data_IF_159458774741
#
_entry.id   IF_159458774741
#
_cell.length_a   1.000
_cell.length_b   1.000
_cell.length_c   1.000
_cell.angle_alpha   90.00
_cell.angle_beta   90.00
_cell.angle_gamma   90.00
#
_symmetry.space_group_name_H-M   'P 1'
#
loop_
_entity.id
_entity.type
_entity.pdbx_description
1 polymer ?
#
# COMPACT_ATOMS: atom_id res chain seq x y z
N UNK A 1 -25.16 -10.76 -18.97
CA UNK A 1 -24.00 -10.16 -17.47
C UNK A 1 -23.31 -9.40 -17.53
N UNK A 2 -22.98 -8.65 -16.56
CA UNK A 2 -22.13 -7.38 -16.21
C UNK A 2 -21.00 -8.71 -15.53
N UNK A 3 -19.50 -8.66 -16.32
CA UNK A 3 -18.52 -9.41 -15.64
C UNK A 3 -17.95 -8.18 -14.59
N UNK A 4 -17.65 -8.62 -13.48
CA UNK A 4 -16.66 -8.41 -12.22
C UNK A 4 -15.47 -8.82 -12.51
N UNK A 5 -14.30 -7.79 -12.99
CA UNK A 5 -12.66 -8.34 -12.66
C UNK A 5 -12.28 -7.43 -11.61
N UNK A 6 -11.64 -7.84 -10.75
CA UNK A 6 -11.00 -7.19 -9.48
C UNK A 6 -9.20 -6.84 -9.52
N UNK A 7 -9.10 -5.76 -9.14
CA UNK A 7 -7.49 -5.55 -9.40
C UNK A 7 -7.16 -5.78 -8.22
N UNK A 8 -6.52 -6.56 -7.56
CA UNK A 8 -5.86 -7.25 -6.06
C UNK A 8 -3.81 -6.91 -6.87
N UNK A 9 -3.47 -6.53 -5.33
CA UNK A 9 -1.92 -6.46 -5.25
C UNK A 9 -1.44 -5.59 -4.36
N UNK A 10 -0.04 -6.10 -3.75
CA UNK A 10 0.46 -4.63 -2.96
C UNK A 10 0.41 -3.27 -3.29
N UNK A 11 -0.06 -2.63 -2.23
CA UNK A 11 0.41 -1.04 -2.83
C UNK A 11 1.85 -0.78 -3.17
N UNK A 12 1.52 0.04 -3.85
CA UNK A 12 2.80 0.22 -4.84
C UNK A 12 2.81 -0.57 -6.05
N UNK A 13 2.61 -1.59 -6.34
CA UNK A 13 2.65 -2.51 -7.43
C UNK A 13 2.19 -2.11 -8.64
N UNK A 14 1.65 -0.44 -8.40
CA UNK A 14 1.04 -0.19 -9.85
C UNK A 14 -0.24 -0.21 -10.12
N UNK A 15 -1.02 -0.64 -9.43
CA UNK A 15 -2.28 -0.60 -9.28
C UNK A 15 -3.41 0.62 -9.97
N UNK A 16 -3.24 1.55 -9.24
CA UNK A 16 -4.02 2.68 -9.70
C UNK A 16 -3.47 3.47 -11.10
N UNK A 17 -2.19 2.95 -11.35
CA UNK A 17 -1.81 3.16 -12.70
C UNK A 17 -2.69 2.90 -13.85
N UNK A 18 -2.46 1.12 -13.75
CA UNK A 18 -3.40 0.30 -15.05
C UNK A 18 -5.19 0.55 -14.24
N UNK A 19 -5.60 0.69 -13.65
CA UNK A 19 -7.00 0.94 -13.18
C UNK A 19 -7.40 2.20 -13.83
N UNK A 20 -6.96 3.41 -14.08
CA UNK A 20 -6.63 4.42 -14.60
C UNK A 20 -6.17 4.39 -16.29
N UNK A 21 -5.64 3.24 -16.59
CA UNK A 21 -5.19 3.28 -18.17
C UNK A 21 -6.52 2.47 -18.51
N UNK A 22 -6.81 1.32 -17.41
CA UNK A 22 -8.38 0.79 -18.39
C UNK A 22 -8.99 1.52 -18.62
N UNK A 23 -9.25 2.26 -17.54
CA UNK A 23 -11.23 2.68 -17.30
C UNK A 23 -11.01 4.16 -18.05
N UNK A 24 -10.12 4.91 -18.01
CA UNK A 24 -9.97 6.05 -18.37
C UNK A 24 -10.69 7.48 -17.41
N UNK A 25 -11.71 8.37 -18.22
CA UNK A 25 -12.58 8.94 -17.41
C UNK A 25 -13.90 8.08 -16.80
N UNK A 26 -14.19 6.86 -17.41
CA UNK A 26 -15.37 6.46 -16.71
C UNK A 26 -15.11 5.97 -15.26
N UNK A 27 -15.03 6.37 -14.38
CA UNK A 27 -14.49 6.04 -13.20
C UNK A 27 -15.49 6.50 -12.18
N UNK A 28 -15.84 5.72 -10.81
CA UNK A 28 -16.84 6.47 -9.77
C UNK A 28 -15.58 6.01 -8.88
N UNK A 29 -15.79 6.55 -7.74
CA UNK A 29 -14.80 6.62 -6.68
C UNK A 29 -15.64 6.94 -5.59
N UNK A 30 -15.89 6.33 -4.34
CA UNK A 30 -17.09 6.38 -2.97
C UNK A 30 -16.18 6.04 -2.11
N UNK A 31 -16.71 5.51 -0.72
CA UNK A 31 -16.71 4.65 0.29
C UNK A 31 -16.54 3.14 0.25
N UNK A 32 -16.15 2.04 0.33
CA UNK A 32 -16.42 0.83 0.57
C UNK A 32 -17.84 1.07 2.37
N UNK A 33 -18.90 0.27 2.08
CA UNK A 33 -20.06 0.24 3.24
C UNK A 33 -19.12 0.17 4.26
N UNK A 34 -19.81 1.11 5.44
CA UNK A 34 -19.42 1.51 7.19
C UNK A 34 -17.56 1.51 7.07
N UNK A 35 -17.36 1.85 6.28
CA UNK A 35 -15.74 2.46 6.37
C UNK A 35 -15.16 3.53 5.67
N UNK A 36 -14.04 3.74 5.73
CA UNK A 36 -13.40 4.97 5.59
C UNK A 36 -12.50 5.04 4.41
N UNK A 37 -12.58 3.60 3.87
CA UNK A 37 -11.51 2.98 3.11
C UNK A 37 -12.05 3.63 1.86
N UNK A 38 -11.69 4.28 0.45
CA UNK A 38 -11.49 4.51 -0.59
C UNK A 38 -12.33 3.51 -1.55
N UNK A 39 -13.40 3.45 -2.08
CA UNK A 39 -13.70 2.12 -3.50
C UNK A 39 -14.03 2.75 -4.74
N UNK A 40 -13.06 2.29 -5.61
CA UNK A 40 -12.67 2.84 -7.43
C UNK A 40 -13.28 1.53 -7.88
N UNK A 41 -14.31 1.83 -8.68
CA UNK A 41 -14.81 1.13 -9.65
C UNK A 41 -15.05 1.98 -10.95
N UNK A 42 -15.10 0.91 -12.12
CA UNK A 42 -14.80 1.87 -13.85
C UNK A 42 -14.99 0.49 -14.58
N UNK A 43 -15.73 1.37 -15.66
CA UNK A 43 -15.53 0.35 -16.53
C UNK A 43 -14.80 0.33 -17.90
N UNK A 44 -14.49 -0.93 -18.17
CA UNK A 44 -13.07 -1.67 -19.14
C UNK A 44 -13.43 -0.35 -20.17
N UNK A 45 -12.44 0.25 -20.75
CA UNK A 45 -12.41 0.20 -22.57
C UNK A 45 -12.73 -0.14 -23.32
N UNK A 46 -13.63 0.10 -24.08
CA UNK A 46 -14.38 -0.74 -24.73
C UNK A 46 -15.07 -2.04 -24.85
N UNK A 47 -15.07 -2.23 -23.67
CA UNK A 47 -16.19 -3.58 -23.11
C UNK A 47 -17.30 -2.74 -22.21
N UNK A 48 -18.44 -2.59 -22.09
CA UNK A 48 -19.62 -1.70 -21.21
C UNK A 48 -19.89 -2.45 -20.16
N UNK A 49 -19.62 -4.04 -20.58
CA UNK A 49 -20.44 -4.93 -19.85
C UNK A 49 -19.22 -5.09 -18.82
N UNK A 50 -18.25 -4.96 -19.16
CA UNK A 50 -16.82 -5.25 -17.84
C UNK A 50 -16.84 -4.15 -16.65
N UNK A 51 -17.12 -4.59 -15.83
CA UNK A 51 -16.62 -3.98 -14.16
C UNK A 51 -15.14 -4.33 -14.08
N UNK A 52 -14.56 -3.09 -13.91
CA UNK A 52 -12.99 -3.47 -12.92
C UNK A 52 -13.44 -2.44 -11.98
N UNK A 53 -13.01 -3.61 -10.18
CA UNK A 53 -12.87 -2.53 -9.50
C UNK A 53 -11.96 -2.86 -9.19
N UNK A 54 -11.50 -1.91 -8.51
CA UNK A 54 -9.68 -1.42 -7.50
C UNK A 54 -10.27 -2.13 -6.40
N UNK A 55 -9.29 -3.21 -5.90
CA UNK A 55 -9.17 -3.31 -4.33
C UNK A 55 -8.26 -2.71 -3.77
N UNK A 56 -8.30 -2.35 -2.26
CA UNK A 56 -7.22 -1.16 -1.44
C UNK A 56 -5.78 -2.45 -2.06
N UNK A 57 -4.61 -2.11 -1.98
CA UNK A 57 -3.69 -2.14 -1.67
C UNK A 57 -3.09 -2.98 -0.32
N UNK A 58 -2.74 -4.81 -0.76
CA UNK A 58 -3.10 -5.43 0.48
C UNK A 58 -1.82 -6.12 0.72
N UNK A 59 -1.07 -6.84 1.68
CA UNK A 59 0.01 -7.56 1.91
C UNK A 59 -0.19 -9.00 1.90
N UNK A 60 -1.57 -9.58 2.67
CA UNK A 60 -1.86 -10.58 2.76
C UNK A 60 -3.70 -10.78 2.90
N UNK A 61 -4.80 -11.74 2.96
CA UNK A 61 -5.81 -11.92 3.26
C UNK A 61 -6.14 -11.74 4.62
N UNK A 62 -5.10 -11.17 5.59
CA UNK A 62 -5.55 -11.78 6.71
C UNK A 62 -5.81 -10.35 7.43
N UNK A 63 -6.80 -10.29 8.41
CA UNK A 63 -7.42 -9.14 8.73
C UNK A 63 -7.44 -8.50 9.44
N UNK A 64 -5.89 -7.99 9.56
CA UNK A 64 -5.08 -6.96 10.50
C UNK A 64 -5.39 -5.38 10.27
N UNK A 65 -5.72 -5.20 8.87
CA UNK A 65 -6.07 -3.61 8.58
C UNK A 65 -7.55 -3.72 8.21
N UNK A 66 -7.86 -2.36 7.83
CA UNK A 66 -9.30 -2.24 7.37
C UNK A 66 -9.41 -2.53 5.69
N UNK A 67 -8.47 -1.97 5.29
CA UNK A 67 -7.99 -2.46 3.61
C UNK A 67 -7.82 -4.16 3.67
N UNK A 68 -7.20 -4.68 4.29
CA UNK A 68 -7.46 -6.44 4.23
C UNK A 68 -9.15 -6.94 4.66
N UNK A 69 -9.36 -6.02 5.30
CA UNK A 69 -10.53 -6.67 5.68
C UNK A 69 -11.58 -6.18 4.82
N UNK A 70 -11.69 -5.12 4.32
CA UNK A 70 -12.68 -5.10 2.77
C UNK A 70 -12.10 -5.68 1.28
N UNK A 71 -10.96 -5.97 1.43
CA UNK A 71 -10.45 -6.28 -0.03
C UNK A 71 -10.93 -8.44 0.26
N UNK A 72 -10.65 -8.60 1.50
CA UNK A 72 -11.28 -9.98 1.42
C UNK A 72 -12.65 -10.27 1.51
N UNK A 73 -12.92 -9.14 2.17
CA UNK A 73 -14.83 -9.04 2.20
C UNK A 73 -15.23 -9.20 0.76
N UNK A 74 -14.76 -8.38 0.19
CA UNK A 74 -15.17 -8.54 -1.69
C UNK A 74 -14.70 -10.07 -2.16
N UNK A 75 -13.90 -10.36 -2.20
CA UNK A 75 -13.27 -11.72 -3.12
C UNK A 75 -13.83 -12.84 -2.17
N UNK A 76 -14.25 -12.69 -1.21
CA UNK A 76 -14.75 -14.02 -0.94
C UNK A 76 -16.47 -13.89 -0.85
N UNK A 77 -17.12 -12.61 -0.64
CA UNK A 77 -17.99 -12.10 -0.28
C UNK A 77 -18.72 -11.70 -1.66
N UNK A 78 -18.31 -11.12 -2.49
CA UNK A 78 -19.00 -11.25 -3.85
C UNK A 78 -18.78 -12.00 -5.10
N UNK A 79 -17.16 -12.40 -4.53
CA UNK A 79 -16.68 -14.11 -5.60
C UNK A 79 -16.76 -12.78 -7.38
N UNK A 80 -15.72 -12.24 -7.79
CA UNK A 80 -15.79 -11.76 -8.57
C UNK A 80 -15.43 -12.80 -10.23
N UNK A 81 -15.50 -12.71 -11.16
CA UNK A 81 -15.42 -13.17 -12.02
C UNK A 81 -13.96 -13.71 -12.52
N UNK A 82 -13.32 -12.39 -12.24
CA UNK A 82 -11.82 -12.96 -12.50
C UNK A 82 -10.83 -12.13 -11.21
N UNK A 83 -9.62 -12.67 -10.79
CA UNK A 83 -8.78 -11.47 -10.49
C UNK A 83 -7.52 -11.11 -11.82
N UNK A 84 -7.01 -9.81 -11.56
CA UNK A 84 -6.20 -9.18 -12.30
C UNK A 84 -4.93 -9.38 -11.05
N UNK A 85 -3.96 -10.05 -11.30
CA UNK A 85 -3.38 -9.68 -9.63
C UNK A 85 -2.04 -9.15 -10.38
N UNK A 86 -1.42 -7.79 -9.75
CA UNK A 86 -0.64 -6.81 -9.88
C UNK A 86 0.85 -7.34 -9.29
N UNK A 87 1.89 -7.68 -9.78
CA UNK A 87 3.32 -8.08 -8.80
C UNK A 87 4.17 -7.22 -9.29
N UNK A 88 4.73 -6.07 -8.38
CA UNK A 88 5.86 -5.35 -8.87
C UNK A 88 7.05 -6.61 -8.63
N UNK A 89 7.49 -6.48 -10.82
CA UNK A 89 8.64 -7.28 -10.58
C UNK A 89 10.33 -7.01 -10.24
N UNK A 90 10.32 -6.28 -10.45
CA UNK A 90 11.44 -5.55 -9.26
C UNK A 90 11.83 -6.51 -7.59
N UNK A 91 9.95 -6.63 -7.16
CA UNK A 91 10.27 -7.24 -5.72
C UNK A 91 8.74 -8.55 -6.11
N UNK A 92 9.36 -9.49 -6.51
CA UNK A 92 8.52 -10.31 -7.34
C UNK A 92 8.54 -11.24 -5.94
N UNK A 93 9.06 -11.92 -5.36
CA UNK A 93 8.92 -12.61 -4.11
C UNK A 93 8.06 -12.20 -3.17
N UNK A 94 8.33 -10.92 -2.63
CA UNK A 94 7.28 -10.45 -1.79
C UNK A 94 5.74 -10.47 -1.92
N UNK A 95 5.68 -9.83 -3.06
CA UNK A 95 4.52 -9.93 -3.90
C UNK A 95 3.86 -11.42 -4.07
N UNK A 96 4.48 -12.41 -4.50
CA UNK A 96 3.81 -13.51 -4.57
C UNK A 96 3.44 -14.51 -3.49
N UNK A 97 3.43 -13.52 -2.36
CA UNK A 97 2.79 -14.18 -1.11
C UNK A 97 1.39 -13.87 -1.17
N UNK A 98 0.94 -12.94 -1.36
CA UNK A 98 -0.67 -12.52 -1.56
C UNK A 98 -1.11 -13.27 -3.04
N UNK A 99 -0.10 -13.31 -3.84
CA UNK A 99 -0.58 -14.26 -5.19
C UNK A 99 -1.41 -15.49 -4.69
N UNK A 100 -0.42 -16.30 -4.13
CA UNK A 100 -0.36 -17.33 -3.38
C UNK A 100 -2.13 -17.55 -2.70
N UNK A 101 -2.35 -16.57 -2.39
CA UNK A 101 -3.59 -16.79 -1.06
C UNK A 101 -4.94 -16.39 -1.92
N UNK A 102 -4.62 -15.43 -3.44
CA UNK A 102 -5.83 -15.26 -4.18
C UNK A 102 -5.64 -16.40 -4.79
N UNK A 103 -5.06 -17.00 -5.13
CA UNK A 103 -5.22 -18.34 -5.73
C UNK A 103 -5.72 -19.32 -5.29
N UNK A 104 -5.87 -19.91 -3.80
CA UNK A 104 -6.65 -20.56 -3.19
C UNK A 104 -8.37 -20.36 -2.94
N UNK A 105 -8.63 -18.96 -3.45
CA UNK A 105 -10.23 -18.21 -3.66
C UNK A 105 -10.57 -18.94 -4.55
N UNK A 106 -9.77 -20.08 -5.69
CA UNK A 106 -10.53 -20.75 -6.63
C UNK A 106 -11.38 -19.66 -7.57
N UNK A 107 -11.00 -18.13 -7.72
CA UNK A 107 -11.63 -17.46 -8.27
C UNK A 107 -10.25 -17.31 -9.94
N UNK A 108 -10.48 -17.17 -11.17
CA UNK A 108 -9.47 -17.50 -12.38
C UNK A 108 -8.77 -15.94 -11.69
N UNK A 109 -7.58 -16.45 -11.55
CA UNK A 109 -6.21 -15.62 -11.62
C UNK A 109 -4.73 -15.27 -12.78
N UNK A 110 -5.16 -14.16 -12.96
CA UNK A 110 -4.37 -13.79 -14.30
C UNK A 110 -3.03 -12.69 -13.55
N UNK A 111 -1.82 -13.34 -12.82
CA UNK A 111 -0.69 -12.54 -12.72
C UNK A 111 -0.18 -11.45 -13.97
N UNK A 112 -0.05 -10.28 -13.53
CA UNK A 112 0.54 -9.03 -14.20
C UNK A 112 1.42 -8.46 -13.55
N UNK A 113 2.80 -9.24 -14.03
CA UNK A 113 4.24 -8.88 -13.77
C UNK A 113 4.41 -7.39 -14.47
N UNK A 114 4.00 -6.69 -13.48
CA UNK A 114 4.24 -5.02 -13.63
C UNK A 114 5.70 -4.45 -13.40
N UNK A 115 6.11 -2.81 -13.77
CA UNK A 115 7.27 -2.23 -14.17
C UNK A 115 8.72 -3.33 -14.67
N UNK A 116 7.88 -3.72 -15.59
CA UNK A 116 8.99 -4.43 -16.37
C UNK A 116 10.41 -3.69 -17.30
N UNK A 117 9.79 -2.55 -17.80
CA UNK A 117 10.63 -1.67 -17.59
C UNK A 117 11.89 -1.14 -16.53
N UNK A 118 11.31 -1.44 -15.54
CA UNK A 118 11.94 -1.23 -14.47
C UNK A 118 13.59 -2.39 -14.53
N UNK A 119 12.92 -3.76 -14.06
CA UNK A 119 13.42 -5.40 -14.59
C UNK A 119 14.26 -5.48 -15.69
N UNK A 120 13.65 -4.97 -16.66
CA UNK A 120 14.79 -4.62 -17.84
C UNK A 120 15.91 -4.12 -17.86
N UNK A 121 15.83 -2.50 -17.21
CA UNK A 121 16.41 -1.62 -17.13
C UNK A 121 17.89 -2.44 -15.96
N UNK A 122 17.27 -2.83 -15.24
CA UNK A 122 17.97 -3.61 -14.20
C UNK A 122 19.19 -4.59 -14.90
N UNK A 123 18.60 -5.04 -16.07
CA UNK A 123 18.74 -6.36 -16.32
C UNK A 123 18.35 -7.49 -16.12
N UNK A 124 17.44 -7.73 -15.01
CA UNK A 124 16.87 -8.92 -14.65
C UNK A 124 15.96 -9.85 -15.46
N UNK A 125 15.95 -10.69 -15.94
CA UNK A 125 15.34 -11.75 -16.35
C UNK A 125 13.67 -12.38 -16.21
N UNK A 126 12.79 -12.36 -16.03
CA UNK A 126 11.76 -12.96 -15.35
C UNK A 126 11.43 -13.97 -16.37
N UNK A 127 11.38 -15.22 -16.54
CA UNK A 127 10.62 -16.59 -16.76
C UNK A 127 8.74 -16.85 -16.83
N UNK A 128 8.10 -16.54 -17.52
CA UNK A 128 7.01 -16.03 -17.07
C UNK A 128 6.26 -17.39 -17.63
N UNK A 129 6.52 -18.27 -18.55
CA UNK A 129 6.15 -19.48 -18.59
C UNK A 129 6.30 -20.26 -17.10
N UNK A 130 7.79 -20.73 -16.83
CA UNK A 130 7.86 -21.07 -15.73
C UNK A 130 7.06 -20.36 -14.22
N UNK A 131 7.17 -19.40 -14.16
CA UNK A 131 6.28 -18.76 -13.30
C UNK A 131 4.80 -18.93 -13.12
N UNK A 132 4.75 -18.89 -14.41
CA UNK A 132 2.68 -19.53 -14.92
C UNK A 132 2.92 -21.08 -14.23
N UNK A 133 3.59 -21.55 -15.24
CA UNK A 133 3.54 -23.24 -14.60
C UNK A 133 3.69 -23.42 -12.57
N UNK A 134 4.18 -22.83 -12.43
CA UNK A 134 4.62 -23.36 -10.97
C UNK A 134 3.79 -22.62 -10.18
N UNK A 135 3.04 -21.61 -10.56
CA UNK A 135 1.88 -20.54 -9.74
C UNK A 135 0.10 -21.52 -10.44
N UNK A 136 0.36 -21.62 -11.40
CA UNK A 136 -1.53 -22.56 -12.04
C UNK A 136 -2.22 -21.52 -12.52
N UNK A 137 -1.43 -20.12 -13.00
CA UNK A 137 -2.57 -19.65 -13.61
C UNK A 137 -1.54 -18.83 -14.76
N UNK A 138 -1.99 -17.77 -15.33
CA UNK A 138 -1.35 -17.50 -16.62
C UNK A 138 -0.65 -16.23 -15.99
N UNK A 139 0.19 -15.65 -16.87
CA UNK A 139 1.33 -14.98 -16.19
C UNK A 139 1.43 -13.85 -17.36
N UNK A 140 1.51 -12.52 -17.30
CA UNK A 140 1.73 -11.65 -18.28
C UNK A 140 2.44 -10.63 -17.89
N UNK A 141 3.55 -10.00 -18.30
CA UNK A 141 4.32 -8.94 -18.03
C UNK A 141 3.48 -7.40 -18.44
N UNK A 142 4.10 -6.42 -17.87
CA UNK A 142 3.31 -5.30 -18.34
C UNK A 142 4.12 -4.28 -18.13
N UNK A 143 3.67 -2.86 -18.69
CA UNK A 143 4.16 -1.38 -17.84
C UNK A 143 3.39 -0.67 -18.14
N UNK A 144 2.67 -0.38 -17.02
CA UNK A 144 1.43 0.31 -16.62
C UNK A 144 2.03 2.14 -16.49
N UNK A 145 2.99 2.11 -16.24
CA UNK A 145 3.59 3.60 -16.35
C UNK A 145 3.87 3.86 -18.17
N UNK A 146 4.43 3.08 -18.69
CA UNK A 146 4.41 3.40 -20.48
C UNK A 146 3.30 2.55 -21.13
N UNK A 147 2.40 2.27 -20.54
CA UNK A 147 1.21 1.69 -21.41
C UNK A 147 1.71 0.36 -22.46
N UNK A 148 1.87 -0.15 -21.55
CA UNK A 148 2.32 -1.74 -22.21
C UNK A 148 1.97 -2.32 -21.79
N UNK A 149 0.89 -3.58 -22.35
CA UNK A 149 0.34 -4.58 -22.33
C UNK A 149 -0.56 -4.84 -21.24
N UNK A 150 -1.23 -3.27 -20.79
CA UNK A 150 -2.69 -3.49 -19.98
C UNK A 150 -3.84 -3.52 -20.65
N UNK A 151 -4.24 -3.44 -21.67
CA UNK A 151 -5.54 -3.85 -22.54
C UNK A 151 -5.64 -5.40 -22.80
N UNK A 152 -4.33 -6.06 -23.25
CA UNK A 152 -4.16 -7.26 -23.84
C UNK A 152 -4.32 -8.34 -22.49
N UNK A 153 -3.84 -7.76 -21.28
CA UNK A 153 -4.00 -8.35 -19.87
C UNK A 153 -5.78 -8.40 -19.32
N UNK A 154 -6.14 -7.45 -19.95
CA UNK A 154 -7.59 -7.16 -19.11
C UNK A 154 -7.87 -8.14 -20.07
N UNK A 155 -8.15 -8.06 -21.89
CA UNK A 155 -8.71 -8.89 -22.99
C UNK A 155 -8.96 -10.30 -22.41
N UNK A 156 -7.47 -10.45 -21.66
CA UNK A 156 -7.37 -12.02 -21.47
C UNK A 156 -8.08 -12.72 -20.03
N UNK A 157 -8.16 -11.56 -19.07
CA UNK A 157 -8.93 -11.64 -17.63
C UNK A 157 -10.07 -11.97 -17.98
N UNK A 158 -11.29 -11.62 -18.91
CA UNK A 158 -12.11 -11.21 -19.33
C UNK A 158 -12.58 -12.98 -20.26
N UNK A 159 -11.64 -13.34 -20.84
CA UNK A 159 -11.40 -14.71 -21.35
C UNK A 159 -11.59 -15.77 -20.33
N UNK A 160 -10.72 -15.66 -19.37
CA UNK A 160 -10.61 -16.66 -18.01
C UNK A 160 -12.23 -16.70 -17.90
N UNK A 161 -12.47 -15.35 -17.15
CA UNK A 161 -13.85 -15.31 -16.48
C UNK A 161 -14.85 -16.09 -17.51
N UNK A 162 -14.83 -15.47 -18.58
CA UNK A 162 -15.50 -16.56 -19.42
C UNK A 162 -15.79 -17.75 -19.33
N UNK A 163 -14.58 -18.23 -19.68
CA UNK A 163 -14.14 -19.41 -19.82
C UNK A 163 -14.64 -20.55 -18.16
N UNK A 164 -15.37 -19.64 -17.11
CA UNK A 164 -15.38 -20.23 -15.57
C UNK A 164 -14.14 -20.97 -15.45
N UNK A 165 -12.87 -21.08 -15.70
CA UNK A 165 -11.60 -21.95 -15.64
C UNK A 165 -10.69 -21.53 -14.42
N UNK A 166 -10.93 -21.98 -13.24
CA UNK A 166 -10.14 -21.72 -12.36
C UNK A 166 -8.83 -22.42 -12.83
N UNK A 167 -7.68 -21.95 -12.03
CA UNK A 167 -6.17 -22.98 -12.00
C UNK A 167 -6.51 -23.59 -11.57
N UNK A 168 -5.26 -24.96 -11.48
CA UNK A 168 -5.09 -25.86 -10.41
C UNK A 168 -3.94 -25.52 -8.87
N UNK A 169 -4.59 -25.48 -8.40
CA UNK A 169 -3.95 -24.85 -7.18
C UNK A 169 -2.44 -25.66 -6.92
N UNK A 170 -1.33 -24.65 -6.90
CA UNK A 170 0.25 -24.89 -6.42
C UNK A 170 0.23 -25.75 -5.74
N UNK A 171 0.87 -26.72 -5.55
CA UNK A 171 1.38 -27.48 -4.17
C UNK A 171 2.64 -26.44 -3.33
N UNK A 172 1.81 -25.41 -2.37
CA UNK A 172 2.18 -24.85 -1.68
C UNK A 172 3.06 -25.42 -0.57
N UNK A 173 2.24 -26.27 0.28
CA UNK A 173 2.39 -27.42 1.19
C UNK A 173 2.63 -28.02 1.25
N UNK A 174 3.44 -29.02 1.94
CA UNK A 174 4.08 -30.18 2.04
C UNK A 174 4.18 -31.10 3.24
N UNK A 175 4.32 -31.95 3.36
CA UNK A 175 4.16 -33.07 4.73
C UNK A 175 3.13 -32.69 5.66
N UNK A 176 3.20 -32.86 6.86
CA UNK A 176 2.12 -32.98 8.05
C UNK A 176 1.22 -31.54 7.39
N UNK A 177 1.72 -30.38 7.40
CA UNK A 177 0.58 -29.39 6.57
C UNK A 177 -0.45 -29.67 5.81
N UNK A 178 0.12 -30.27 4.34
CA UNK A 178 -0.68 -30.64 3.42
C UNK A 178 -1.41 -32.08 4.11
N UNK A 179 -1.28 -32.76 5.02
CA UNK A 179 -1.82 -34.23 5.45
C UNK A 179 -2.96 -33.29 6.38
N UNK A 180 -2.98 -31.86 7.30
CA UNK A 180 -4.06 -31.66 8.11
C UNK A 180 -4.57 -30.66 7.34
N UNK A 181 -4.07 -29.71 6.54
CA UNK A 181 -5.10 -29.38 5.65
C UNK A 181 -6.17 -30.02 4.85
N UNK A 182 -5.93 -31.57 4.07
CA UNK A 182 -6.77 -32.63 3.87
C UNK A 182 -8.21 -32.84 4.53
N UNK A 183 -7.25 -33.18 6.19
CA UNK A 183 -7.98 -33.04 6.57
C UNK A 183 -9.21 -32.41 6.87
N UNK A 184 -8.80 -31.29 7.14
CA UNK A 184 -9.72 -30.17 7.49
C UNK A 184 -10.78 -29.83 6.43
N UNK A 185 -10.50 -30.09 5.00
CA UNK A 185 -11.13 -30.26 3.65
C UNK A 185 -12.17 -31.17 3.79
N UNK A 186 -11.77 -32.53 4.16
CA UNK A 186 -12.55 -33.29 4.36
C UNK A 186 -14.08 -33.18 5.37
N UNK A 187 -13.46 -32.36 6.27
CA UNK A 187 -14.10 -31.69 7.23
C UNK A 187 -15.43 -30.98 7.52
N UNK A 188 -14.97 -30.31 6.24
CA UNK A 188 -15.73 -29.16 5.66
C UNK A 188 -16.59 -29.08 4.63
N UNK A 189 -16.08 -29.62 3.82
CA UNK A 189 -16.34 -30.04 2.62
C UNK A 189 -17.57 -30.23 2.28
N UNK A 190 -18.70 -30.49 2.67
CA UNK A 190 -20.08 -30.19 3.12
C UNK A 190 -20.78 -28.60 3.53
N UNK A 191 -19.73 -27.75 4.22
CA UNK A 191 -20.11 -26.93 4.86
C UNK A 191 -19.95 -25.32 3.55
N UNK A 192 -18.97 -25.57 2.67
CA UNK A 192 -18.57 -24.89 2.22
C UNK A 192 -18.50 -25.10 0.59
N UNK A 193 -18.53 -23.81 -0.64
CA UNK A 193 -18.26 -24.31 -1.97
C UNK A 193 -16.51 -25.01 -2.14
N UNK A 194 -16.50 -26.18 -3.34
CA UNK A 194 -15.58 -26.53 -3.28
C UNK A 194 -14.75 -25.62 -3.69
N UNK A 195 -15.08 -24.82 -4.71
CA UNK A 195 -14.07 -24.00 -4.90
C UNK A 195 -12.81 -23.03 -3.84
N UNK A 196 -14.12 -22.48 -3.06
CA UNK A 196 -13.20 -21.93 -1.89
C UNK A 196 -12.76 -23.17 -0.69
N UNK A 197 -12.85 -24.34 -0.71
CA UNK A 197 -12.92 -25.10 0.29
C UNK A 197 -11.68 -25.15 0.37
N UNK A 198 -10.29 -24.97 -0.23
CA UNK A 198 -8.84 -25.12 0.25
C UNK A 198 -8.89 -23.55 0.69
N UNK A 199 -9.24 -22.47 0.49
CA UNK A 199 -9.35 -21.36 0.95
C UNK A 199 -9.60 -21.71 2.97
N UNK A 200 -11.03 -22.31 2.81
CA UNK A 200 -11.34 -22.17 4.43
C UNK A 200 -10.59 -23.26 4.96
N UNK A 201 -10.45 -24.13 4.38
CA UNK A 201 -9.33 -25.13 5.35
C UNK A 201 -8.31 -24.37 5.95
N UNK A 202 -7.33 -23.59 4.87
CA UNK A 202 -6.21 -22.97 5.34
C UNK A 202 -6.66 -21.93 6.39
N UNK A 203 -7.50 -21.31 6.79
CA UNK A 203 -7.87 -20.46 7.19
C UNK A 203 -8.54 -20.43 8.65
N UNK A 204 -8.91 -21.84 8.62
CA UNK A 204 -9.26 -22.66 9.99
C UNK A 204 -7.92 -23.38 10.38
N UNK A 205 -6.99 -23.88 9.65
CA UNK A 205 -5.70 -24.00 10.09
C UNK A 205 -4.77 -23.15 11.18
N UNK A 206 -4.90 -21.53 10.18
CA UNK A 206 -4.54 -20.54 10.81
C UNK A 206 -5.66 -20.32 12.26
N UNK A 207 -6.36 -20.34 12.70
CA UNK A 207 -6.76 -20.13 13.99
C UNK A 207 -8.00 -18.74 13.48
N UNK A 208 -8.03 -18.90 12.23
CA UNK A 208 -8.63 -17.65 11.57
C UNK A 208 -10.41 -17.46 12.43
N UNK A 209 -10.42 -15.90 13.38
CA UNK A 209 -11.59 -16.28 14.44
C UNK A 209 -13.36 -16.05 13.70
N UNK A 210 -12.60 -14.90 12.49
CA UNK A 210 -14.00 -14.61 11.39
C UNK A 210 -14.74 -15.85 10.95
N UNK A 211 -13.48 -16.91 10.27
CA UNK A 211 -14.49 -18.20 9.74
C UNK A 211 -14.43 -19.14 10.65
N UNK A 212 -14.30 -19.03 11.73
CA UNK A 212 -15.12 -19.62 12.75
C UNK A 212 -16.01 -19.47 12.91
N UNK A 213 -16.46 -18.01 13.15
CA UNK A 213 -17.74 -17.39 13.46
C UNK A 213 -18.64 -17.21 12.16
N UNK A 214 -18.15 -17.23 11.00
CA UNK A 214 -18.82 -17.62 9.54
C UNK A 214 -19.65 -18.82 9.14
N UNK A 215 -18.57 -19.99 9.58
CA UNK A 215 -18.95 -21.21 9.06
C UNK A 215 -20.12 -21.48 10.32
N UNK A 216 -19.69 -21.14 11.68
CA UNK A 216 -20.54 -21.51 12.69
C UNK A 216 -19.71 -23.10 13.19
N UNK A 217 -18.89 -23.68 13.30
CA UNK A 217 -18.53 -24.94 13.51
C UNK A 217 -19.25 -25.44 14.99
N UNK A 218 -19.29 -26.30 15.09
CA UNK A 218 -20.16 -27.03 16.53
C UNK A 218 -18.82 -27.18 17.24
N UNK A 219 -19.06 -27.25 18.60
CA UNK A 219 -17.79 -27.57 19.47
C UNK A 219 -17.18 -29.16 19.00
N UNK A 220 -17.91 -30.19 18.67
CA UNK A 220 -17.44 -31.08 18.23
C UNK A 220 -16.36 -31.02 17.65
N UNK A 221 -17.03 -30.43 16.08
CA UNK A 221 -16.34 -30.25 14.87
C UNK A 221 -15.08 -29.72 14.73
N UNK A 222 -15.14 -28.40 15.56
CA UNK A 222 -14.05 -27.42 16.27
C UNK A 222 -12.74 -28.14 16.87
N UNK A 223 -13.51 -28.89 18.09
CA UNK A 223 -12.59 -29.23 18.79
C UNK A 223 -11.59 -30.64 17.48
N UNK A 224 -12.56 -31.73 16.41
CA UNK A 224 -11.82 -32.38 16.34
C UNK A 224 -10.40 -32.04 14.72
N UNK A 225 -11.01 -30.78 14.91
CA UNK A 225 -9.80 -29.73 13.77
C UNK A 225 -8.64 -29.16 14.61
N UNK A 226 -9.03 -28.88 16.00
CA UNK A 226 -7.99 -28.62 16.94
C UNK A 226 -6.82 -29.44 16.77
N UNK A 227 -7.34 -30.59 17.04
CA UNK A 227 -6.57 -31.79 17.29
C UNK A 227 -5.49 -32.32 15.92
N UNK A 228 -5.95 -31.93 14.64
CA UNK A 228 -5.38 -32.14 13.66
C UNK A 228 -4.15 -30.84 13.57
N UNK A 229 -4.77 -29.33 13.95
CA UNK A 229 -3.75 -28.26 13.74
C UNK A 229 -2.47 -28.48 14.75
N UNK A 230 -2.94 -29.02 16.15
CA UNK A 230 -1.90 -29.30 17.60
C UNK A 230 -0.64 -29.84 17.45
N UNK A 231 -1.33 -31.09 16.16
CA UNK A 231 -0.49 -32.38 16.17
C UNK A 231 0.61 -31.70 15.16
N UNK A 232 -0.15 -30.84 13.86
CA UNK A 232 0.77 -30.56 13.24
C UNK A 232 2.02 -29.52 13.50
N UNK A 233 1.87 -28.37 14.67
CA UNK A 233 2.26 -27.53 16.03
C UNK A 233 3.00 -28.70 16.28
N UNK A 234 2.91 -29.47 17.13
CA UNK A 234 4.10 -30.43 18.17
C UNK A 234 4.94 -31.07 17.12
N UNK A 235 4.53 -31.23 15.95
CA UNK A 235 5.62 -32.17 14.63
C UNK A 235 6.98 -30.81 14.48
N UNK A 236 6.49 -29.86 13.93
CA UNK A 236 7.02 -28.63 13.45
C UNK A 236 7.93 -28.03 14.17
N UNK A 237 6.90 -27.74 15.50
CA UNK A 237 7.57 -26.81 16.90
C UNK A 237 7.58 -25.57 16.53
N UNK A 238 6.73 -25.42 15.96
CA UNK A 238 5.98 -23.90 15.65
C UNK A 238 4.24 -23.85 15.53
N UNK A 239 4.20 -22.66 15.65
CA UNK A 239 2.91 -22.05 15.81
C UNK A 239 2.22 -22.18 14.05
N UNK A 240 0.72 -22.87 14.06
CA UNK A 240 0.39 -22.75 12.62
C UNK A 240 0.59 -21.57 11.75
N UNK A 241 0.39 -19.92 12.11
CA UNK A 241 0.31 -18.66 11.67
C UNK A 241 1.83 -18.71 11.00
N UNK A 242 3.02 -19.34 11.67
CA UNK A 242 3.95 -19.54 11.72
C UNK A 242 4.56 -20.45 10.43
N UNK A 243 3.62 -21.57 10.58
CA UNK A 243 3.97 -22.55 9.43
C UNK A 243 3.63 -22.46 8.15
N UNK A 244 2.29 -21.60 8.29
CA UNK A 244 1.57 -21.64 7.16
C UNK A 244 2.59 -20.68 6.15
N UNK A 245 3.09 -19.57 6.93
CA UNK A 245 4.01 -18.34 6.04
C UNK A 245 5.47 -18.47 6.16
N UNK A 246 6.21 -19.86 7.02
CA UNK A 246 7.23 -20.35 6.40
C UNK A 246 6.98 -21.00 5.19
N UNK A 247 5.98 -21.80 5.03
CA UNK A 247 6.32 -23.09 4.36
C UNK A 247 5.67 -22.16 2.71
N UNK A 248 4.63 -21.20 2.42
CA UNK A 248 4.27 -19.83 1.69
C UNK A 248 5.87 -19.29 1.48
N UNK A 249 6.72 -18.76 1.92
CA UNK A 249 8.00 -18.40 1.22
C UNK A 249 8.82 -19.27 0.84
N UNK A 250 8.96 -20.85 1.69
CA UNK A 250 9.96 -21.71 1.13
C UNK A 250 9.32 -21.96 -0.68
N UNK A 251 8.47 -22.38 -0.57
CA UNK A 251 7.15 -22.51 -2.13
C UNK A 251 8.13 -21.03 -3.14
N UNK A 252 7.89 -19.77 -2.82
CA UNK A 252 7.95 -18.63 -3.27
C UNK A 252 9.28 -18.56 -3.60
N UNK A 253 10.32 -18.82 -2.82
CA UNK A 253 11.45 -18.65 -3.17
C UNK A 253 12.05 -19.93 -3.76
N UNK A 254 11.32 -21.12 -3.83
CA UNK A 254 12.28 -21.97 -5.17
C UNK A 254 11.33 -21.73 -6.14
N UNK A 255 10.00 -21.16 -6.42
CA UNK A 255 9.49 -20.49 -7.76
C UNK A 255 10.49 -19.78 -8.51
N UNK A 256 10.95 -18.65 -7.43
CA UNK A 256 11.95 -17.27 -7.87
C UNK A 256 13.03 -17.49 -8.59
N UNK A 257 13.58 -18.80 -7.95
CA UNK A 257 14.78 -19.36 -7.99
C UNK A 257 14.89 -20.02 -9.16
N UNK A 258 13.76 -20.35 -9.80
CA UNK A 258 13.44 -21.52 -11.16
C UNK A 258 13.11 -20.25 -12.08
N UNK A 259 12.50 -19.20 -11.82
CA UNK A 259 11.96 -18.42 -13.20
C UNK A 259 12.80 -16.69 -12.87
N UNK A 260 13.17 -16.17 -12.03
CA UNK A 260 13.93 -14.88 -12.02
C UNK A 260 15.42 -15.45 -12.37
N UNK A 261 16.21 -15.01 -13.31
CA UNK A 261 17.37 -14.11 -13.09
C UNK A 261 18.05 -12.99 -12.93
N UNK A 262 18.68 -12.59 -11.68
CA UNK A 262 18.78 -11.38 -11.44
C UNK A 262 20.31 -11.27 -12.27
N UNK A 263 20.24 -10.22 -12.56
CA UNK A 263 22.00 -9.62 -13.57
C UNK A 263 22.83 -9.06 -12.33
N UNK A 264 22.73 -8.36 -11.35
CA UNK A 264 23.96 -7.91 -10.31
C UNK A 264 23.90 -9.31 -9.22
N UNK A 265 24.99 -9.76 -9.13
CA UNK A 265 25.37 -10.83 -8.10
C UNK A 265 24.69 -10.12 -6.78
N UNK A 266 24.08 -10.92 -5.78
CA UNK A 266 23.30 -10.70 -4.46
C UNK A 266 23.93 -9.92 -3.78
N UNK A 267 25.15 -9.51 -3.58
CA UNK A 267 26.45 -8.41 -3.16
C UNK A 267 26.51 -7.50 -4.08
N UNK A 268 25.99 -6.90 -4.75
CA UNK A 268 26.03 -5.83 -5.44
C UNK A 268 25.31 -4.47 -4.97
N UNK A 269 25.57 -3.77 -4.01
CA UNK A 269 24.94 -2.85 -3.17
C UNK A 269 24.56 -1.67 -4.29
N UNK A 270 23.30 -1.51 -4.43
CA UNK A 270 22.51 -0.34 -5.63
C UNK A 270 22.90 0.79 -5.16
N UNK A 271 23.26 2.01 -5.39
CA UNK A 271 23.59 3.19 -4.57
C UNK A 271 22.41 3.94 -3.54
N UNK A 272 21.57 2.89 -4.09
CA UNK A 272 20.52 3.09 -2.53
C UNK A 272 21.07 2.22 -1.46
N UNK A 273 21.03 0.90 -1.36
CA UNK A 273 21.84 0.39 -0.73
C UNK A 273 23.51 0.47 0.26
N UNK A 274 24.35 1.65 -0.93
CA UNK A 274 25.29 1.99 -0.27
C UNK A 274 25.15 3.32 0.29
N UNK A 275 23.84 4.13 0.35
CA UNK A 275 23.46 5.10 1.07
C UNK A 275 23.12 4.86 2.37
N UNK A 276 22.18 3.97 2.57
CA UNK A 276 21.21 3.30 3.07
C UNK A 276 22.53 2.25 4.45
N UNK A 277 23.80 2.15 4.07
CA UNK A 277 24.56 1.77 4.75
C UNK A 277 25.31 2.44 5.76
N UNK A 278 25.48 3.89 5.22
CA UNK A 278 26.29 4.89 5.65
C UNK A 278 24.71 5.47 6.26
N UNK A 279 24.02 5.98 6.24
CA UNK A 279 22.60 6.71 6.92
C UNK A 279 21.96 5.80 7.57
N UNK A 280 22.22 4.48 7.89
CA UNK A 280 21.29 3.46 9.11
C UNK A 280 22.82 3.03 9.74
N UNK A 281 23.19 3.52 9.77
CA UNK A 281 24.79 3.02 11.03
C UNK A 281 24.53 3.66 11.78
N UNK A 282 24.62 2.77 13.25
CA UNK A 282 24.05 3.30 14.59
C UNK A 282 24.86 4.31 14.85
N UNK A 283 26.13 4.85 14.50
CA UNK A 283 26.75 5.85 14.89
C UNK A 283 26.56 7.15 14.38
N UNK A 284 26.73 6.87 13.14
CA UNK A 284 26.01 8.06 11.76
C UNK A 284 24.84 8.46 11.70
N UNK A 285 24.14 7.67 11.84
CA UNK A 285 21.92 7.93 11.84
C UNK A 285 21.88 9.40 12.38
N UNK A 286 22.73 9.37 13.54
CA UNK A 286 21.45 10.56 14.34
C UNK A 286 22.63 11.97 14.16
N UNK A 287 23.78 11.77 13.85
CA UNK A 287 24.62 12.83 13.44
C UNK A 287 23.95 13.60 11.73
N UNK A 288 24.04 12.12 10.96
CA UNK A 288 23.23 12.47 9.59
C UNK A 288 21.74 13.07 9.63
N UNK A 289 21.13 12.48 10.29
CA UNK A 289 19.45 13.06 10.84
C UNK A 289 19.77 15.14 11.27
N UNK A 290 20.32 14.87 12.46
CA UNK A 290 20.61 15.97 12.82
C UNK A 290 20.55 17.22 11.78
N UNK A 291 21.98 16.46 11.07
CA UNK A 291 22.32 17.92 9.75
C UNK A 291 21.78 17.68 8.80
N UNK A 292 20.64 17.05 8.08
CA UNK A 292 19.30 16.76 7.43
C UNK A 292 18.08 17.68 8.03
N UNK A 293 17.92 17.63 9.12
CA UNK A 293 16.77 18.30 9.40
C UNK A 293 17.13 19.86 9.67
N UNK A 294 18.68 20.04 10.20
CA UNK A 294 19.15 21.40 9.92
C UNK A 294 18.76 22.35 8.75
N UNK A 295 19.35 21.44 7.87
CA UNK A 295 19.18 21.99 6.63
C UNK A 295 17.95 22.18 5.63
N UNK A 296 17.11 21.40 6.27
CA UNK A 296 15.30 21.36 6.05
C UNK A 296 14.85 22.39 6.75
N UNK A 297 14.97 22.96 8.04
CA UNK A 297 14.80 24.13 8.89
C UNK A 297 15.78 25.29 8.48
N UNK A 298 16.48 25.27 7.75
CA UNK A 298 17.18 26.30 7.40
C UNK A 298 16.78 26.90 5.71
N UNK A 299 16.24 26.38 5.03
CA UNK A 299 15.75 26.26 3.99
C UNK A 299 14.25 27.06 4.12
N UNK A 300 13.52 26.00 5.15
CA UNK A 300 11.98 26.07 4.95
C UNK A 300 11.38 27.40 5.75
N UNK A 301 12.47 27.68 7.04
CA UNK A 301 11.92 28.47 7.85
C UNK A 301 12.92 29.94 7.63
N UNK A 302 14.14 29.75 7.22
CA UNK A 302 15.72 30.60 7.09
C UNK A 302 15.09 31.39 5.61
N UNK A 303 16.05 30.68 4.68
CA UNK A 303 16.11 31.09 3.71
C UNK A 303 15.17 31.25 2.25
N UNK A 304 14.39 30.22 2.25
CA UNK A 304 13.28 30.64 1.31
C UNK A 304 12.19 31.01 1.86
N UNK A 305 12.14 29.86 3.01
CA UNK A 305 10.79 30.37 3.97
C UNK A 305 10.59 32.10 4.69
N UNK A 306 11.86 32.51 4.38
CA UNK A 306 11.57 34.09 5.07
C UNK A 306 11.54 34.62 4.06
N UNK A 307 12.12 34.49 2.79
CA UNK A 307 12.19 35.20 1.63
C UNK A 307 10.69 35.22 1.15
N UNK A 308 9.35 34.29 1.11
CA UNK A 308 8.49 33.81 1.04
C UNK A 308 7.71 34.92 2.01
N UNK A 309 7.68 34.34 3.14
CA UNK A 309 6.71 35.28 3.92
C UNK A 309 7.17 37.04 3.94
N UNK A 310 8.23 37.41 3.68
CA UNK A 310 8.55 38.71 3.99
C UNK A 310 7.46 39.13 2.62
N UNK A 311 8.16 38.82 1.28
CA UNK A 311 7.25 39.07 0.05
C UNK A 311 5.91 39.22 0.63
N UNK A 312 5.35 38.03 0.98
CA UNK A 312 4.18 37.77 1.12
C UNK A 312 3.46 38.89 1.91
N UNK A 313 3.86 39.41 3.16
CA UNK A 313 3.61 40.19 4.20
C UNK A 313 3.72 42.07 3.33
N UNK A 314 5.19 41.87 3.68
CA UNK A 314 5.23 43.68 3.34
C UNK A 314 4.82 43.83 1.54
N UNK A 315 5.30 43.33 0.58
CA UNK A 315 4.87 43.43 -0.66
C UNK A 315 3.25 43.36 -1.20
N UNK A 316 2.87 42.37 -0.74
CA UNK A 316 1.26 41.76 -0.88
C UNK A 316 0.78 41.99 -0.06
N UNK A 317 0.68 42.21 1.21
CA UNK A 317 -0.46 42.50 1.90
C UNK A 317 -0.48 43.96 2.36
N UNK A 318 1.20 44.13 2.60
CA UNK A 318 1.39 45.69 2.66
C UNK A 318 1.41 46.56 1.98
N UNK A 319 2.17 46.76 0.97
CA UNK A 319 2.24 47.58 -0.66
C UNK A 319 0.76 47.46 -1.21
N UNK A 320 0.83 46.41 -1.65
CA UNK A 320 -0.34 46.13 -2.62
C UNK A 320 -1.72 45.93 -2.48
N UNK A 321 -2.28 45.21 -1.23
CA UNK A 321 -3.45 45.15 -0.40
C UNK A 321 -3.75 46.74 0.46
N UNK A 322 -2.85 46.77 1.58
CA UNK A 322 -2.90 47.46 2.87
C UNK A 322 -2.64 48.98 2.02
N UNK A 323 -1.57 49.49 1.26
CA UNK A 323 -1.36 50.56 1.27
C UNK A 323 -2.29 51.07 -0.44
N UNK A 324 -2.85 50.59 -0.96
CA UNK A 324 -3.77 50.71 -1.95
C UNK A 324 -4.93 50.84 -1.23
N UNK A 325 -5.38 50.13 -0.52
CA UNK A 325 -7.09 49.77 0.21
C UNK A 325 -6.66 51.56 0.65
N UNK A 326 -6.14 51.37 1.98
CA UNK A 326 -5.62 52.98 2.59
C UNK A 326 -6.05 53.70 1.89
N UNK A 327 -5.04 53.82 0.83
CA UNK A 327 -5.46 55.41 0.06
C UNK A 327 -6.61 55.50 -0.94
N UNK A 328 -7.26 54.58 -0.94
CA UNK A 328 -8.45 54.66 -1.77
C UNK A 328 -9.76 54.79 -0.38
N UNK A 329 -9.42 54.50 0.90
CA UNK A 329 -10.32 54.98 1.86
C UNK A 329 -10.08 56.40 1.99
N UNK A 330 -9.03 57.28 2.23
CA UNK A 330 -8.61 58.35 2.18
C UNK A 330 -9.54 59.32 1.22
N UNK A 331 -9.36 58.86 -0.03
CA UNK A 331 -9.84 59.48 -0.93
C UNK A 331 -11.52 59.66 -0.93
N UNK A 332 -12.13 59.06 -0.49
CA UNK A 332 -13.53 58.53 -0.06
C UNK A 332 -14.23 59.35 1.16
N UNK A 333 -12.88 60.14 1.93
CA UNK A 333 -13.06 60.67 3.59
C UNK A 333 -13.46 59.58 4.15
N UNK A 334 -13.26 58.87 4.52
CA UNK A 334 -13.33 57.96 5.49
C UNK A 334 -12.83 58.28 6.65
N UNK A 335 -13.19 58.21 8.05
CA UNK A 335 -12.73 58.39 9.33
C UNK A 335 -11.62 57.24 9.23
N UNK A 336 -10.34 57.98 10.47
CA UNK A 336 -9.51 57.26 10.19
C UNK A 336 -9.49 56.56 11.21
N UNK A 337 -10.05 56.24 12.75
CA UNK A 337 -10.23 54.80 13.61
C UNK A 337 -10.55 53.77 12.41
N UNK A 338 -12.20 54.37 11.05
CA UNK A 338 -12.41 52.94 10.85
C UNK A 338 -11.57 52.73 9.06
N UNK A 339 -10.88 53.37 8.64
CA UNK A 339 -9.39 53.28 7.89
C UNK A 339 -8.58 51.98 9.26
N UNK A 340 -8.12 52.25 10.13
CA UNK A 340 -7.31 51.91 10.74
C UNK A 340 -7.64 50.22 11.05
N UNK A 341 -8.86 50.38 11.75
CA UNK A 341 -9.78 48.80 11.63
C UNK A 341 -9.63 47.86 10.81
N UNK A 342 -9.64 48.70 9.46
CA UNK A 342 -9.85 47.34 8.00
C UNK A 342 -8.71 47.26 7.77
N UNK A 343 -7.46 48.15 7.82
CA UNK A 343 -6.31 48.38 6.92
C UNK A 343 -5.31 47.79 8.14
N UNK A 344 -5.15 48.27 9.20
CA UNK A 344 -4.02 47.66 10.34
C UNK A 344 -4.73 46.27 10.98
N UNK A 345 -6.30 46.79 11.40
CA UNK A 345 -6.81 45.80 11.73
C UNK A 345 -6.95 43.94 11.06
N UNK A 346 -7.92 44.61 10.08
CA UNK A 346 -8.68 42.72 9.61
C UNK A 346 -7.45 42.77 8.21
N UNK A 347 -7.48 43.78 7.44
CA UNK A 347 -6.20 43.49 6.11
C UNK A 347 -5.04 42.96 6.73
N UNK A 348 -4.30 43.62 7.96
CA UNK A 348 -2.80 43.27 9.03
C UNK A 348 -3.38 41.91 9.31
N UNK A 349 -4.21 41.50 9.97
CA UNK A 349 -4.82 40.79 10.76
C UNK A 349 -4.35 39.13 9.66
N UNK A 350 -5.67 38.79 8.81
CA UNK A 350 -5.53 38.45 7.30
C UNK A 350 -3.75 38.16 6.88
N UNK A 351 -3.56 39.01 7.08
CA UNK A 351 -2.07 38.97 6.16
C UNK A 351 -0.66 38.35 6.64
N UNK A 352 -1.04 38.21 8.29
CA UNK A 352 -0.27 38.30 8.86
C UNK A 352 -0.25 36.54 8.90
N UNK A 353 -1.82 36.02 9.16
CA UNK A 353 -2.40 34.39 8.83
C UNK A 353 -1.85 33.88 7.44
N UNK A 354 -1.82 34.50 6.08
CA UNK A 354 -1.69 34.10 5.12
C UNK A 354 -0.33 34.56 4.60
N UNK A 355 0.65 35.18 5.37
CA UNK A 355 2.39 35.58 5.01
C UNK A 355 2.56 34.34 5.30
N UNK A 356 2.31 33.47 6.46
CA UNK A 356 2.93 32.35 7.02
C UNK A 356 2.86 31.15 5.98
N UNK A 357 1.83 30.94 5.38
CA UNK A 357 1.07 29.73 4.37
C UNK A 357 2.77 29.37 3.43
N UNK A 358 3.54 30.57 2.50
CA UNK A 358 4.27 30.00 1.85
C UNK A 358 5.07 29.10 2.60
N UNK A 359 5.99 29.52 3.77
CA UNK A 359 6.87 28.96 4.46
C UNK A 359 6.24 27.45 5.24
N UNK A 360 5.22 26.98 5.40
CA UNK A 360 4.40 26.26 5.64
C UNK A 360 4.76 25.10 3.93
N UNK A 361 4.43 25.65 3.14
CA UNK A 361 4.68 25.04 1.97
C UNK A 361 5.60 24.66 1.37
N UNK A 362 6.96 25.16 1.47
CA UNK A 362 8.31 24.75 1.85
C UNK A 362 8.76 23.84 2.92
N UNK A 363 8.38 23.97 3.79
CA UNK A 363 8.58 22.62 4.83
C UNK A 363 7.95 21.31 4.44
N UNK A 364 6.64 21.14 4.11
CA UNK A 364 5.90 19.99 3.98
C UNK A 364 6.52 20.02 2.25
N UNK A 365 6.92 20.91 1.66
CA UNK A 365 7.47 20.22 0.41
C UNK A 365 8.72 19.33 0.65
N UNK A 366 9.76 20.04 1.43
CA UNK A 366 11.12 19.20 2.19
C UNK A 366 10.62 18.20 2.88
N UNK A 367 9.47 17.84 3.69
CA UNK A 367 8.87 16.72 4.44
C UNK A 367 8.40 15.37 3.24
N UNK A 368 7.57 15.82 2.59
CA UNK A 368 7.33 15.15 1.26
C UNK A 368 8.69 14.67 0.65
N UNK A 369 9.80 15.36 0.06
CA UNK A 369 10.58 14.83 -0.28
C UNK A 369 11.48 13.73 0.44
N UNK A 370 11.73 13.96 1.90
CA UNK A 370 12.53 13.26 2.42
C UNK A 370 11.16 12.13 2.56
N UNK A 371 9.71 12.09 2.91
CA UNK A 371 8.99 10.81 2.85
C UNK A 371 9.10 10.16 1.61
N UNK A 372 9.25 10.77 0.31
CA UNK A 372 9.54 10.05 -1.44
C UNK A 372 10.77 9.25 -1.30
N UNK A 373 11.90 9.40 -0.29
CA UNK A 373 13.03 9.07 -1.02
C UNK A 373 12.97 8.22 0.29
N UNK A 374 11.90 7.70 1.10
CA UNK A 374 12.04 6.78 2.08
C UNK A 374 12.69 6.82 3.30
N UNK A 375 13.44 8.35 3.58
CA UNK A 375 14.34 8.70 4.75
C UNK A 375 13.41 8.64 6.10
N UNK A 376 12.22 9.36 6.32
CA UNK A 376 11.46 9.02 7.27
C UNK A 376 11.44 7.91 7.55
N UNK A 377 11.21 6.63 6.93
CA UNK A 377 11.18 4.99 7.45
C UNK A 377 12.44 4.34 8.15
N UNK A 378 13.34 5.19 7.56
CA UNK A 378 14.71 4.32 8.16
C UNK A 378 14.81 5.40 9.39
N UNK A 379 14.66 6.68 9.54
CA UNK A 379 14.87 7.15 10.74
C UNK A 379 13.78 6.63 12.18
N UNK A 380 12.52 6.16 11.74
CA UNK A 380 11.76 6.11 12.21
C UNK A 380 12.35 4.13 13.01
N UNK A 381 13.19 3.68 12.13
CA UNK A 381 13.53 2.57 12.42
C UNK A 381 15.04 2.94 13.45
N UNK A 382 15.57 3.66 13.39
CA UNK A 382 16.73 3.99 14.14
C UNK A 382 16.29 3.80 15.72
N UNK A 383 15.21 5.33 15.40
CA UNK A 383 14.39 5.56 16.74
C UNK A 383 13.79 4.40 17.64
N UNK A 384 13.34 3.93 17.10
CA UNK A 384 12.63 2.56 17.37
C UNK A 384 12.88 1.87 18.18
N UNK A 385 14.40 1.88 18.85
CA UNK A 385 15.29 1.22 19.57
C UNK A 385 15.22 1.99 20.86
N UNK A 386 15.63 3.34 20.68
CA UNK A 386 15.30 4.28 21.84
C UNK A 386 14.30 4.64 22.25
N UNK A 387 13.04 4.66 21.41
CA UNK A 387 11.93 4.58 21.93
C UNK A 387 10.77 3.37 23.01
N UNK A 388 11.24 2.28 22.49
CA UNK A 388 11.12 1.05 23.03
C UNK A 388 11.28 1.14 24.28
N UNK A 389 12.68 1.58 24.79
CA UNK A 389 12.49 1.69 26.26
C UNK A 389 11.78 2.45 27.04
N UNK A 390 10.95 3.64 26.66
CA UNK A 390 9.45 4.10 27.28
C UNK A 390 8.07 3.90 26.80
N UNK A 391 8.36 2.84 25.75
CA UNK A 391 7.03 1.80 25.54
C UNK A 391 5.93 2.48 24.24
N UNK A 392 7.40 3.49 23.28
CA UNK A 392 6.71 3.99 22.36
C UNK A 392 7.46 3.35 21.51
N UNK A 393 6.43 3.30 20.14
CA UNK A 393 7.21 2.93 18.27
C UNK A 393 8.53 3.93 18.00
N UNK A 394 9.10 3.89 17.48
CA UNK A 394 10.29 4.67 16.53
C UNK A 394 9.38 5.28 15.82
N UNK A 395 7.86 5.30 15.10
CA UNK A 395 7.10 6.46 14.57
C UNK A 395 6.55 7.18 15.10
N UNK A 396 6.81 7.58 16.37
CA UNK A 396 6.05 8.59 17.26
C UNK A 396 7.60 9.41 16.99
N UNK A 397 7.91 9.05 17.18
CA UNK A 397 9.44 10.32 17.11
C UNK A 397 9.29 11.16 15.60
N UNK A 398 8.86 10.67 14.67
CA UNK A 398 8.32 11.92 13.73
C UNK A 398 7.11 12.85 13.97
N UNK A 399 5.96 12.85 14.80
CA UNK A 399 4.99 13.82 15.33
C UNK A 399 5.86 14.87 15.85
N UNK A 400 6.89 14.53 17.07
CA UNK A 400 7.74 14.80 18.45
C UNK A 400 8.79 15.90 17.60
N UNK A 401 9.09 15.45 16.57
CA UNK A 401 10.15 16.10 15.42
C UNK A 401 9.56 16.94 14.86
N UNK A 402 8.52 16.89 13.94
CA UNK A 402 7.45 17.83 13.32
C UNK A 402 7.25 19.28 14.10
N UNK A 403 6.70 18.69 15.24
CA UNK A 403 6.14 19.82 16.56
C UNK A 403 7.12 20.93 17.45
N UNK A 404 8.51 19.97 17.00
CA UNK A 404 9.68 21.18 17.44
C UNK A 404 9.61 22.15 16.44
N UNK A 405 9.33 22.19 15.02
CA UNK A 405 9.44 23.38 14.05
C UNK A 405 7.96 24.08 13.95
N UNK A 406 6.64 23.45 13.96
CA UNK A 406 5.53 23.88 13.99
C UNK A 406 4.92 23.23 14.74
N UNK A 407 3.85 23.71 15.40
CA UNK A 407 2.78 22.69 16.30
C UNK A 407 1.43 22.27 15.08
N UNK A 408 1.31 23.08 14.51
CA UNK A 408 0.24 22.38 13.45
C UNK A 408 0.47 21.28 12.85
N UNK A 409 1.67 21.12 11.62
CA UNK A 409 1.95 19.42 11.18
C UNK A 409 2.04 18.77 12.14
N UNK A 410 2.83 19.00 13.87
CA UNK A 410 2.91 17.88 14.69
C UNK A 410 1.33 17.54 14.98
N UNK A 411 0.22 18.27 15.72
CA UNK A 411 -0.60 17.63 15.86
C UNK A 411 -1.29 17.15 15.16
N UNK A 412 -1.11 17.16 13.58
CA UNK A 412 -1.87 16.42 12.58
C UNK A 412 -1.25 15.11 12.31
N UNK A 413 0.07 15.37 12.69
CA UNK A 413 0.69 14.01 12.64
C UNK A 413 0.15 12.52 13.91
N UNK A 414 0.21 13.27 14.33
CA UNK A 414 0.08 12.76 16.23
C UNK A 414 -1.32 12.04 15.74
N UNK A 415 -2.57 12.52 14.59
CA UNK A 415 -3.66 11.98 14.76
C UNK A 415 -3.65 10.48 13.61
N UNK A 416 -2.56 9.95 12.70
CA UNK A 416 -2.16 8.96 11.93
C UNK A 416 -1.62 8.03 12.45
N UNK A 417 -1.09 8.66 13.55
CA UNK A 417 0.13 7.42 14.81
C UNK A 417 -0.78 7.35 16.03
#
# INVERSE_FOLDING_TARGET
MNLKIALAGNPNSGKTTLFNDLTGSSQYVGNWPGVTVEKKEGRLKGHRDVLIQDLPGIYSLSPYTLEEVVARGYLVGEKPDAIINIVDGTNIERNLYLTTQLIELGIPVIVAVNMIDLVRKNGDKIDLGKLGNALGCEVMEISALKGEGGMALAERAVALAQADKAGEHPHVFTGSVEHAVAHIEESISSLVDPRTLRWYALKLFERDSRVYEELKLDATLGAHLEEHIADCERELEDDAESIITNQRYAYISKVVDRAVRKKAAKHSLSASDKIDRIVTNRILALPIFALVMWAVYTIAIGTVGDFLTGWTNDTLFGEMIAGNLGTWMESIGVAGWLNGLVVEGIVGGVGAVIGFVPQMLVLFFMLSILEDVGYMARVAFIMDRIFRKVGLSGKSFIPMLISSGCGVPGVMASRTI
#
